data_IF_237052805887
#
_entry.id   IF_237052805887
#
_cell.length_a   1.000
_cell.length_b   1.000
_cell.length_c   1.000
_cell.angle_alpha   90.00
_cell.angle_beta   90.00
_cell.angle_gamma   90.00
#
_symmetry.space_group_name_H-M   'P 1'
#
loop_
_entity.id
_entity.type
_entity.pdbx_description
1 polymer ?
#
# COMPACT_ATOMS: atom_id res chain seq x y z
N UNK A 1 12.13 -10.82 -9.71
CA UNK A 1 11.85 -11.89 -8.49
C UNK A 1 13.00 -11.23 -7.04
N UNK A 2 13.34 -10.44 -7.11
CA UNK A 2 14.55 -9.55 -5.94
C UNK A 2 13.92 -8.39 -5.40
N UNK A 3 12.35 -8.44 -4.81
CA UNK A 3 12.33 -7.41 -4.09
C UNK A 3 12.17 -7.90 -2.94
N UNK A 4 13.39 -7.29 -1.87
CA UNK A 4 13.68 -7.37 -0.57
C UNK A 4 12.14 -7.29 -0.10
N UNK A 5 11.74 -8.29 1.13
CA UNK A 5 10.34 -8.27 1.48
C UNK A 5 10.70 -7.30 2.71
N UNK A 6 9.58 -6.59 2.99
CA UNK A 6 10.09 -5.35 4.25
C UNK A 6 10.36 -6.24 5.36
N UNK A 7 10.99 -5.85 6.26
CA UNK A 7 11.21 -6.60 7.89
C UNK A 7 9.99 -6.30 8.20
N UNK A 8 9.22 -7.69 9.04
CA UNK A 8 8.47 -8.09 9.47
C UNK A 8 8.20 -7.70 11.24
N UNK A 9 8.22 -6.37 12.04
CA UNK A 9 8.12 -6.05 13.16
C UNK A 9 7.31 -6.38 13.61
N UNK A 10 7.50 -6.78 15.53
CA UNK A 10 6.10 -7.16 15.78
C UNK A 10 4.71 -7.99 16.05
N UNK A 11 5.18 -8.99 15.22
CA UNK A 11 3.90 -9.75 14.21
C UNK A 11 4.70 -12.00 15.06
N UNK A 12 5.92 -11.61 15.92
CA UNK A 12 6.15 -12.92 16.10
C UNK A 12 5.59 -14.13 17.19
N UNK A 13 4.80 -13.35 17.97
CA UNK A 13 3.29 -14.54 18.07
C UNK A 13 2.39 -15.55 17.62
N UNK A 14 2.00 -14.01 16.29
CA UNK A 14 0.96 -14.37 15.09
C UNK A 14 1.64 -15.32 14.21
N UNK A 15 2.74 -15.22 13.56
CA UNK A 15 3.25 -16.16 12.87
C UNK A 15 3.63 -17.40 13.40
N UNK A 16 4.25 -17.50 14.41
CA UNK A 16 4.24 -18.63 15.38
C UNK A 16 3.50 -19.25 15.42
N UNK A 17 1.92 -19.03 15.97
CA UNK A 17 1.04 -19.70 16.00
C UNK A 17 0.27 -19.93 14.14
N UNK A 18 0.54 -19.15 13.83
CA UNK A 18 0.33 -19.59 11.68
C UNK A 18 1.11 -20.96 11.72
N UNK A 19 2.21 -20.66 12.10
CA UNK A 19 3.24 -21.81 11.46
C UNK A 19 3.08 -23.08 12.66
N UNK A 20 2.44 -23.08 13.49
CA UNK A 20 1.81 -24.14 14.42
C UNK A 20 0.61 -24.51 13.79
N UNK A 21 -0.17 -23.90 13.46
CA UNK A 21 -1.02 -24.07 12.62
C UNK A 21 -1.58 -24.98 11.47
N UNK A 22 0.20 -24.60 10.48
CA UNK A 22 -0.08 -25.00 9.30
C UNK A 22 1.18 -26.86 9.38
N UNK A 23 1.89 -26.76 10.45
CA UNK A 23 2.09 -28.23 11.33
C UNK A 23 1.15 -29.50 11.78
N UNK A 24 -0.07 -28.82 11.50
CA UNK A 24 -0.94 -29.69 12.77
C UNK A 24 -1.72 -30.57 11.45
N UNK A 25 -2.11 -31.80 12.26
CA UNK A 25 -2.74 -32.92 10.98
C UNK A 25 -3.80 -32.47 10.88
N UNK A 26 -4.70 -31.97 11.34
CA UNK A 26 -6.21 -31.73 10.99
C UNK A 26 -6.19 -29.67 11.46
N UNK A 27 -7.30 -29.51 10.38
CA UNK A 27 -7.39 -27.85 10.59
C UNK A 27 -6.13 -27.09 10.48
N UNK A 28 -5.76 -27.60 9.52
CA UNK A 28 -4.11 -27.18 9.37
C UNK A 28 -4.05 -25.99 8.51
N UNK A 29 -5.09 -25.44 8.04
CA UNK A 29 -5.22 -24.36 7.10
C UNK A 29 -6.03 -22.78 8.18
N UNK A 30 -4.52 -21.94 8.01
CA UNK A 30 -5.01 -20.86 9.04
C UNK A 30 -5.55 -19.71 8.35
N UNK A 31 -6.90 -19.20 8.94
CA UNK A 31 -7.50 -18.06 8.59
C UNK A 31 -7.32 -16.87 9.64
N UNK A 32 -6.93 -15.76 8.78
CA UNK A 32 -5.85 -14.66 9.55
C UNK A 32 -7.17 -13.95 9.58
N UNK A 33 -7.37 -13.59 10.99
CA UNK A 33 -8.79 -12.72 11.47
C UNK A 33 -8.32 -11.18 11.76
N UNK A 34 -8.75 -10.45 10.95
CA UNK A 34 -7.92 -9.10 11.80
C UNK A 34 -9.03 -7.61 10.80
N UNK A 35 -8.76 -6.83 11.61
CA UNK A 35 -9.40 -5.47 10.72
C UNK A 35 -8.44 -4.62 9.76
N UNK A 36 -9.25 -4.31 8.34
CA UNK A 36 -7.92 -3.66 7.70
C UNK A 36 -7.40 -2.86 7.86
N UNK A 37 -5.94 -2.98 7.22
CA UNK A 37 -4.46 -2.22 7.51
C UNK A 37 -3.99 -2.79 8.95
N UNK A 38 -4.40 -3.40 9.47
CA UNK A 38 -3.41 -4.30 10.44
C UNK A 38 -2.15 -4.98 10.50
N UNK A 39 -2.18 -5.36 9.03
CA UNK A 39 -0.97 -5.90 8.87
C UNK A 39 -0.94 -7.30 8.15
N UNK A 40 -1.95 -8.17 8.18
CA UNK A 40 -2.26 -9.57 7.48
C UNK A 40 -1.42 -10.12 6.57
N UNK A 41 -1.18 -9.10 5.39
CA UNK A 41 -0.25 -9.79 4.49
C UNK A 41 1.25 -9.72 4.91
N UNK A 42 1.80 -8.35 6.05
CA UNK A 42 2.90 -8.38 6.05
C UNK A 42 3.29 -9.76 6.91
N UNK A 43 2.61 -9.85 7.45
CA UNK A 43 2.64 -11.47 8.63
C UNK A 43 2.94 -12.80 8.16
N UNK A 44 2.53 -12.68 6.16
CA UNK A 44 2.64 -13.82 5.77
C UNK A 44 3.95 -13.42 4.71
N UNK A 45 4.19 -12.07 4.89
CA UNK A 45 5.79 -12.21 3.92
C UNK A 45 6.66 -12.53 5.23
N UNK A 46 6.82 -11.77 6.54
CA UNK A 46 7.29 -12.57 7.50
C UNK A 46 7.28 -14.35 7.59
N UNK A 47 6.51 -14.92 7.00
CA UNK A 47 6.11 -16.34 7.48
C UNK A 47 7.00 -16.62 6.24
N UNK A 48 7.23 -16.14 5.07
CA UNK A 48 8.11 -16.10 3.93
C UNK A 48 9.28 -16.11 4.42
N UNK A 49 9.89 -15.09 5.01
CA UNK A 49 11.27 -14.76 5.10
C UNK A 49 11.57 -16.13 6.33
N UNK A 50 10.87 -16.32 7.28
CA UNK A 50 11.49 -17.78 8.09
C UNK A 50 11.16 -18.66 7.47
N UNK A 51 10.25 -18.66 6.50
CA UNK A 51 10.61 -20.17 5.60
C UNK A 51 11.72 -19.94 4.55
N UNK A 52 12.49 -19.00 4.03
CA UNK A 52 13.23 -18.56 3.18
C UNK A 52 14.84 -19.00 4.54
N UNK A 53 14.82 -18.35 5.67
CA UNK A 53 15.96 -18.22 6.50
C UNK A 53 15.29 -19.76 7.29
N UNK A 54 15.09 -21.02 7.23
CA UNK A 54 14.59 -22.04 7.63
C UNK A 54 14.50 -21.65 9.17
N UNK A 55 14.00 -20.90 9.94
CA UNK A 55 13.24 -20.61 10.73
C UNK A 55 12.23 -21.16 10.89
N UNK A 56 12.07 -22.07 10.55
CA UNK A 56 10.30 -22.90 10.80
C UNK A 56 10.70 -24.45 11.01
N UNK A 57 9.53 -25.46 11.34
CA UNK A 57 9.50 -26.89 11.44
C UNK A 57 10.35 -27.21 10.20
N UNK A 58 10.90 -28.22 9.88
CA UNK A 58 11.34 -29.61 9.24
C UNK A 58 10.07 -29.76 7.72
N UNK A 59 8.79 -29.55 8.58
CA UNK A 59 7.76 -30.18 7.65
C UNK A 59 7.40 -28.94 6.26
N UNK A 60 7.80 -27.54 6.81
CA UNK A 60 7.94 -25.78 5.84
C UNK A 60 9.01 -25.77 5.44
N UNK A 61 10.51 -26.02 5.73
CA UNK A 61 11.43 -25.62 5.18
C UNK A 61 11.42 -25.77 3.80
N UNK A 62 10.84 -26.43 2.98
CA UNK A 62 10.74 -26.57 1.74
C UNK A 62 9.57 -25.83 0.85
N UNK A 63 8.34 -25.44 2.08
CA UNK A 63 7.47 -24.69 1.35
C UNK A 63 7.74 -23.55 0.47
N UNK A 64 6.98 -23.31 -0.73
CA UNK A 64 6.90 -22.02 -1.27
C UNK A 64 5.34 -21.00 -0.79
N UNK A 65 5.34 -20.01 -0.47
CA UNK A 65 3.95 -19.04 -0.56
C UNK A 65 4.03 -18.45 -1.65
N UNK A 66 2.71 -18.58 -2.33
CA UNK A 66 2.26 -18.04 -3.52
C UNK A 66 0.83 -17.59 -3.32
N UNK A 67 0.89 -16.42 -3.67
CA UNK A 67 -0.25 -15.05 -3.39
C UNK A 67 -1.34 -15.80 -4.58
N UNK A 68 -2.90 -16.41 -4.11
CA UNK A 68 -3.58 -15.92 -5.31
C UNK A 68 -4.32 -14.44 -5.61
N UNK A 69 -4.36 -13.85 -6.32
CA UNK A 69 -4.87 -12.49 -7.00
C UNK A 69 -6.07 -13.15 -7.12
N UNK A 70 -7.19 -12.55 -7.03
CA UNK A 70 -9.04 -12.93 -7.32
C UNK A 70 -8.98 -11.72 -8.05
N UNK A 71 -7.97 -10.40 -8.11
CA UNK A 71 -9.02 -9.49 -9.28
C UNK A 71 -8.33 -9.91 -10.84
N UNK A 72 -7.22 -10.87 -10.39
CA UNK A 72 -6.38 -11.30 -11.83
C UNK A 72 -6.69 -12.01 -12.06
N UNK A 73 -7.75 -13.22 -11.56
CA UNK A 73 -9.00 -14.04 -11.60
C UNK A 73 -9.75 -13.48 -12.35
N UNK A 74 -10.21 -12.36 -11.70
CA UNK A 74 -11.38 -12.15 -12.39
C UNK A 74 -11.41 -11.09 -13.82
N UNK A 75 -10.20 -10.68 -13.80
CA UNK A 75 -10.12 -9.64 -14.75
C UNK A 75 -10.50 -10.04 -16.14
N UNK A 76 -10.90 -9.27 -17.00
CA UNK A 76 -11.67 -9.89 -18.39
C UNK A 76 -12.51 -11.23 -18.79
N UNK A 77 -12.52 -12.00 -17.40
CA UNK A 77 -13.60 -12.93 -17.14
C UNK A 77 -15.43 -12.49 -17.56
N UNK A 78 -15.75 -12.52 -18.64
CA UNK A 78 -17.33 -12.33 -19.42
C UNK A 78 -18.05 -13.12 -18.63
N UNK A 79 -17.68 -14.29 -17.90
CA UNK A 79 -18.37 -15.27 -17.89
C UNK A 79 -18.05 -16.11 -16.58
N UNK A 80 -19.04 -16.48 -15.51
CA UNK A 80 -18.49 -17.82 -14.73
C UNK A 80 -18.08 -18.70 -14.75
N UNK A 81 -18.08 -19.26 -15.80
CA UNK A 81 -17.30 -20.82 -16.55
C UNK A 81 -15.83 -20.37 -16.75
N UNK A 82 -15.90 -19.52 -17.28
CA UNK A 82 -14.27 -18.82 -17.79
C UNK A 82 -13.43 -18.60 -16.08
N UNK A 83 -14.36 -17.86 -15.39
CA UNK A 83 -13.22 -17.63 -13.96
C UNK A 83 -13.12 -19.14 -13.06
N UNK A 84 -14.31 -19.89 -13.36
CA UNK A 84 -13.78 -21.36 -12.28
C UNK A 84 -13.11 -22.40 -13.30
N UNK A 85 -12.68 -22.17 -14.72
CA UNK A 85 -11.97 -22.86 -15.49
C UNK A 85 -10.35 -22.33 -14.99
N UNK A 86 -10.23 -20.84 -15.23
CA UNK A 86 -8.88 -20.76 -14.41
C UNK A 86 -8.34 -21.01 -13.21
N UNK A 87 -9.46 -20.51 -11.95
CA UNK A 87 -9.35 -21.09 -10.79
C UNK A 87 -9.12 -22.92 -10.78
N UNK A 88 -9.48 -23.35 -11.78
CA UNK A 88 -9.40 -24.96 -11.75
C UNK A 88 -7.88 -25.25 -12.25
N UNK A 89 -7.54 -24.41 -13.21
CA UNK A 89 -5.99 -24.68 -13.93
C UNK A 89 -5.41 -24.48 -12.74
N UNK A 90 -5.34 -23.00 -11.92
CA UNK A 90 -4.13 -22.81 -11.00
C UNK A 90 -4.36 -23.72 -9.77
N UNK A 91 -5.55 -24.36 -9.68
CA UNK A 91 -5.46 -25.85 -8.35
C UNK A 91 -4.68 -26.89 -9.05
N UNK A 92 -4.96 -27.09 -10.67
CA UNK A 92 -4.11 -28.30 -10.86
C UNK A 92 -2.78 -28.12 -11.09
N UNK A 93 -1.91 -26.83 -11.56
CA UNK A 93 -0.64 -26.30 -11.21
C UNK A 93 -0.31 -26.87 -9.84
N UNK A 94 -0.80 -26.16 -8.50
CA UNK A 94 -0.36 -26.39 -7.42
C UNK A 94 -0.82 -27.76 -6.80
N UNK A 95 -0.92 -28.94 -7.49
CA UNK A 95 -1.41 -30.02 -7.31
C UNK A 95 0.11 -31.04 -7.81
N UNK A 96 0.37 -30.23 -8.83
CA UNK A 96 1.36 -31.14 -9.16
C UNK A 96 2.58 -30.83 -8.54
N UNK A 97 2.75 -29.84 -7.80
CA UNK A 97 3.80 -29.48 -6.96
C UNK A 97 3.71 -30.38 -5.52
N UNK A 98 3.22 -31.18 -5.37
CA UNK A 98 3.18 -32.52 -4.52
C UNK A 98 2.94 -31.59 -2.83
N UNK A 99 2.14 -30.70 -2.98
CA UNK A 99 2.00 -30.32 -1.71
C UNK A 99 3.41 -29.56 -1.11
N UNK A 100 4.30 -29.14 -1.92
CA UNK A 100 5.50 -27.87 -1.81
C UNK A 100 4.75 -26.60 -1.14
N UNK A 101 3.62 -25.99 -2.29
CA UNK A 101 2.73 -25.15 -2.19
C UNK A 101 2.03 -24.49 -0.93
N UNK A 102 2.51 -23.61 -0.27
CA UNK A 102 1.44 -22.85 0.59
C UNK A 102 0.58 -21.68 -0.11
N UNK A 103 -0.85 -21.64 -0.21
CA UNK A 103 -1.89 -20.82 -1.06
C UNK A 103 -1.73 -19.29 -0.23
N UNK A 104 -1.49 -18.56 -0.48
CA UNK A 104 -2.03 -17.49 -0.09
C UNK A 104 -3.55 -16.70 -0.24
N UNK A 105 -4.65 -16.14 0.28
CA UNK A 105 -5.75 -16.16 0.04
C UNK A 105 -6.31 -15.01 0.57
N UNK A 106 -6.16 -13.82 0.20
CA UNK A 106 -6.14 -12.33 0.74
C UNK A 106 -7.62 -11.92 0.32
N UNK A 107 -8.78 -11.73 1.44
CA UNK A 107 -10.03 -11.43 1.54
C UNK A 107 -10.59 -13.15 0.70
N UNK A 108 -10.49 -13.88 1.35
CA UNK A 108 -11.04 -14.85 1.46
C UNK A 108 -12.36 -15.18 1.10
N UNK A 109 -13.12 -14.58 2.15
CA UNK A 109 -14.31 -14.32 2.06
C UNK A 109 -14.94 -14.07 0.44
N UNK A 110 -14.73 -13.47 -0.41
CA UNK A 110 -15.28 -13.26 -1.65
C UNK A 110 -15.25 -14.28 -2.35
N UNK A 111 -14.14 -15.21 -2.22
CA UNK A 111 -14.54 -17.02 -2.73
C UNK A 111 -16.01 -17.87 -1.89
N UNK A 112 -16.07 -17.28 -1.13
CA UNK A 112 -16.85 -18.21 -0.05
C UNK A 112 -18.24 -17.45 -0.24
N UNK A 113 -18.52 -16.36 0.11
CA UNK A 113 -19.09 -15.17 0.16
C UNK A 113 -19.88 -14.83 -1.04
N UNK A 114 -19.75 -15.45 -2.19
CA UNK A 114 -20.28 -14.96 -3.24
C UNK A 114 -21.51 -15.69 -4.31
N UNK A 115 -21.69 -16.60 -3.66
CA UNK A 115 -22.74 -17.85 -3.98
C UNK A 115 -24.27 -17.69 -3.17
N UNK A 116 -24.74 -16.03 -3.08
CA UNK A 116 -26.12 -16.05 -2.38
C UNK A 116 -26.74 -15.10 -3.27
N UNK A 117 -25.75 -13.89 -3.90
CA UNK A 117 -26.39 -12.83 -4.75
C UNK A 117 -26.80 -13.91 -6.32
N UNK A 118 -27.62 -13.65 -6.92
CA UNK A 118 -28.22 -13.95 -8.11
C UNK A 118 -27.15 -13.43 -9.39
N UNK A 119 -26.23 -14.50 -9.45
CA UNK A 119 -24.71 -14.40 -10.86
C UNK A 119 -23.80 -14.35 -9.89
N UNK A 120 -23.19 -14.49 -8.61
CA UNK A 120 -21.90 -14.06 -7.92
C UNK A 120 -21.54 -15.82 -7.80
N UNK A 121 -20.55 -15.82 -8.12
CA UNK A 121 -19.41 -16.81 -8.07
C UNK A 121 -19.18 -17.65 -6.73
N UNK A 122 -19.74 -18.65 -6.96
CA UNK A 122 -19.14 -19.58 -5.97
C UNK A 122 -18.11 -20.43 -6.03
N UNK A 123 -17.11 -20.12 -5.85
CA UNK A 123 -15.94 -20.76 -6.08
C UNK A 123 -15.17 -21.83 -4.42
N UNK A 124 -16.30 -21.80 -3.47
CA UNK A 124 -16.10 -22.59 -1.93
C UNK A 124 -16.39 -23.89 -2.91
N UNK A 125 -17.50 -24.33 -3.62
CA UNK A 125 -17.42 -25.92 -3.66
C UNK A 125 -16.46 -26.32 -4.68
N UNK A 126 -15.45 -25.40 -5.30
CA UNK A 126 -14.13 -26.01 -5.93
C UNK A 126 -12.91 -26.57 -5.02
N UNK A 127 -12.52 -25.08 -4.04
CA UNK A 127 -11.86 -25.68 -3.11
C UNK A 127 -12.05 -26.40 -2.04
N UNK A 128 -13.59 -27.00 -1.22
CA UNK A 128 -13.55 -27.40 -0.39
C UNK A 128 -13.63 -29.01 -0.48
N UNK A 129 -13.32 -29.62 -1.91
CA UNK A 129 -12.91 -30.84 -1.77
C UNK A 129 -11.46 -30.45 -2.36
N UNK A 130 -10.74 -30.36 -2.28
CA UNK A 130 -8.70 -29.99 -2.21
C UNK A 130 -8.93 -29.84 -1.02
N UNK A 131 -9.47 -28.77 0.37
CA UNK A 131 -9.18 -29.00 1.47
C UNK A 131 -9.30 -30.08 1.79
N UNK A 132 -10.62 -30.86 1.72
CA UNK A 132 -10.91 -32.31 2.38
C UNK A 132 -9.73 -33.10 2.06
N UNK A 133 -9.03 -33.30 0.71
CA UNK A 133 -8.16 -34.65 0.83
C UNK A 133 -6.85 -34.00 1.22
N UNK A 134 -6.85 -32.97 2.11
CA UNK A 134 -5.32 -32.14 2.70
C UNK A 134 -4.51 -32.16 1.02
N UNK A 135 -4.68 -31.75 0.21
CA UNK A 135 -3.96 -31.96 -1.21
C UNK A 135 -3.85 -30.30 -1.40
N UNK A 136 -4.60 -29.65 -1.08
CA UNK A 136 -4.29 -27.96 -0.58
C UNK A 136 -4.11 -26.97 0.75
N UNK A 137 -2.77 -27.02 1.18
CA UNK A 137 -2.91 -26.17 1.90
C UNK A 137 -2.62 -24.61 1.92
N UNK A 138 -3.84 -23.90 2.65
CA UNK A 138 -4.19 -22.26 2.29
C UNK A 138 -3.82 -21.66 3.71
N UNK A 139 -3.63 -20.32 3.76
CA UNK A 139 -3.73 -19.29 4.49
C UNK A 139 -4.38 -17.87 4.06
N UNK A 140 -6.21 -18.15 4.89
CA UNK A 140 -7.04 -17.06 4.09
C UNK A 140 -6.90 -15.77 5.07
N UNK A 141 -6.82 -14.73 4.52
CA UNK A 141 -7.12 -13.72 5.17
C UNK A 141 -8.50 -12.87 4.93
N UNK A 142 -8.99 -12.14 6.28
CA UNK A 142 -10.42 -11.81 6.26
C UNK A 142 -10.85 -10.94 7.73
N UNK A 143 -11.86 -10.31 7.42
CA UNK A 143 -12.47 -9.60 8.24
C UNK A 143 -13.08 -10.10 9.84
N UNK A 144 -13.20 -9.57 10.94
CA UNK A 144 -13.89 -10.68 11.88
C UNK A 144 -15.40 -10.29 11.78
N UNK A 145 -16.23 -9.99 10.99
CA UNK A 145 -17.61 -9.77 10.54
C UNK A 145 -18.00 -10.96 9.41
N UNK A 146 -16.77 -10.72 8.01
CA UNK A 146 -16.91 -11.27 7.08
C UNK A 146 -17.14 -12.92 7.44
N UNK A 147 -16.04 -12.94 8.97
CA UNK A 147 -15.58 -14.51 8.85
C UNK A 147 -17.01 -15.17 9.67
N UNK A 148 -17.88 -14.15 10.25
CA UNK A 148 -18.67 -14.74 11.19
C UNK A 148 -20.54 -14.51 9.69
N UNK A 149 -20.14 -13.87 8.88
CA UNK A 149 -20.97 -14.16 8.06
C UNK A 149 -21.02 -15.56 6.95
N UNK A 150 -19.45 -15.82 6.53
CA UNK A 150 -19.59 -16.81 5.31
C UNK A 150 -18.96 -17.45 5.99
N UNK A 151 -17.74 -17.57 6.93
CA UNK A 151 -17.17 -19.26 7.41
C UNK A 151 -17.65 -19.64 8.99
N UNK A 152 -18.42 -18.92 9.71
CA UNK A 152 -18.80 -19.64 10.80
C UNK A 152 -19.82 -20.31 10.52
N UNK A 153 -20.72 -20.16 9.95
CA UNK A 153 -21.88 -20.53 9.22
C UNK A 153 -21.15 -22.29 7.95
N UNK A 154 -20.18 -22.45 7.79
CA UNK A 154 -20.24 -23.26 6.72
C UNK A 154 -19.33 -24.28 7.53
N UNK A 155 -19.89 -25.15 7.96
CA UNK A 155 -19.43 -26.09 8.56
C UNK A 155 -18.31 -27.21 7.79
N UNK A 156 -18.20 -27.47 6.86
CA UNK A 156 -16.85 -27.72 5.87
C UNK A 156 -15.78 -26.55 6.21
N UNK A 157 -15.88 -25.73 5.97
CA UNK A 157 -14.96 -24.92 6.07
C UNK A 157 -14.31 -24.71 7.56
N UNK A 158 -14.82 -24.86 8.44
CA UNK A 158 -15.20 -24.58 9.88
C UNK A 158 -14.17 -25.47 10.25
N UNK A 159 -13.89 -26.95 9.64
CA UNK A 159 -13.68 -28.14 9.73
C UNK A 159 -12.09 -28.00 9.33
N UNK A 160 -11.93 -27.11 8.26
CA UNK A 160 -10.82 -27.25 7.92
C UNK A 160 -9.58 -25.99 8.11
N UNK A 161 -10.56 -24.88 8.43
CA UNK A 161 -9.75 -23.25 8.87
C UNK A 161 -9.37 -23.71 10.47
N UNK A 162 -8.42 -22.94 10.97
CA UNK A 162 -8.00 -22.41 12.17
C UNK A 162 -8.14 -21.05 12.34
N UNK A 163 -8.74 -20.24 13.29
CA UNK A 163 -8.62 -18.99 13.35
C UNK A 163 -7.44 -18.47 14.19
N UNK A 164 -6.71 -17.41 13.64
CA UNK A 164 -5.90 -16.48 14.01
C UNK A 164 -6.05 -15.26 14.02
N UNK A 165 -6.31 -14.95 15.45
CA UNK A 165 -6.20 -13.26 15.36
C UNK A 165 -4.67 -12.20 15.01
N UNK A 166 -5.36 -11.26 14.65
CA UNK A 166 -4.49 -10.36 14.11
C UNK A 166 -4.63 -9.04 14.65
N UNK A 167 -4.61 -8.51 15.89
CA UNK A 167 -4.94 -7.16 16.26
C UNK A 167 -4.39 -6.05 15.77
N UNK A 168 -5.26 -5.38 16.20
CA UNK A 168 -4.30 -3.56 15.74
C UNK A 168 -2.91 -3.67 16.76
N UNK A 169 -1.74 -3.25 16.26
CA UNK A 169 -0.26 -3.26 17.20
C UNK A 169 -0.74 -1.97 18.00
N UNK A 170 0.05 -2.33 19.29
CA UNK A 170 0.51 -1.24 19.90
C UNK A 170 0.76 -0.19 19.18
N UNK A 171 0.88 1.23 20.12
CA UNK A 171 1.28 2.49 19.66
C UNK A 171 2.83 2.32 19.28
N UNK A 172 3.26 1.40 20.63
CA UNK A 172 5.21 1.12 20.30
C UNK A 172 5.04 0.21 19.46
N UNK A 173 4.67 -1.09 18.83
CA UNK A 173 4.88 -1.73 17.75
C UNK A 173 5.00 -1.00 16.55
N UNK A 174 3.59 0.14 16.23
CA UNK A 174 3.91 0.86 14.80
C UNK A 174 4.82 1.65 15.08
N UNK A 175 5.09 2.20 16.42
CA UNK A 175 6.26 3.27 15.70
C UNK A 175 7.87 2.41 15.07
N UNK A 176 7.71 0.80 15.81
CA UNK A 176 8.93 0.25 15.17
C UNK A 176 8.72 -0.43 14.03
N UNK A 177 7.54 -0.69 13.41
CA UNK A 177 6.86 -0.83 12.59
C UNK A 177 7.52 0.27 11.14
N UNK A 178 6.92 1.42 11.50
CA UNK A 178 7.50 2.92 10.53
C UNK A 178 8.72 3.25 10.72
N UNK A 179 9.66 2.80 11.92
CA UNK A 179 11.44 2.62 12.08
C UNK A 179 11.95 1.85 10.92
N UNK A 180 11.40 0.08 10.76
CA UNK A 180 11.63 -0.10 9.96
C UNK A 180 11.50 -0.31 8.33
N UNK A 181 10.63 0.55 8.28
CA UNK A 181 9.74 1.20 7.13
C UNK A 181 10.61 2.32 6.13
N UNK A 182 11.02 3.20 7.46
CA UNK A 182 11.85 4.53 7.20
C UNK A 182 12.73 4.41 5.61
N UNK A 183 13.49 3.51 5.99
CA UNK A 183 14.80 3.87 4.61
C UNK A 183 14.27 4.16 3.02
N UNK A 184 12.85 2.80 3.43
CA UNK A 184 12.30 2.37 1.87
C UNK A 184 11.81 3.93 1.39
N UNK A 185 10.74 4.45 2.29
CA UNK A 185 10.41 5.82 2.07
C UNK A 185 10.95 7.31 2.17
N UNK A 186 12.36 7.11 2.64
CA UNK A 186 13.56 8.20 2.72
C UNK A 186 13.80 8.19 0.79
N UNK A 187 14.27 7.20 0.35
CA UNK A 187 14.57 6.59 -1.21
C UNK A 187 13.47 7.05 -1.69
N UNK A 188 12.47 6.40 -1.54
CA UNK A 188 11.14 6.96 -2.72
C UNK A 188 10.92 8.74 -3.06
N UNK A 189 10.97 9.13 -1.40
CA UNK A 189 10.50 10.31 -1.61
C UNK A 189 11.61 11.53 -1.72
N UNK A 190 12.93 10.70 -1.45
CA UNK A 190 14.38 11.22 -1.70
C UNK A 190 14.39 12.78 -0.49
N UNK A 191 13.82 12.14 0.56
CA UNK A 191 13.88 13.49 1.64
C UNK A 191 14.12 12.07 3.11
N UNK A 192 14.79 13.11 3.92
CA UNK A 192 14.83 12.45 5.41
C UNK A 192 13.18 12.11 6.26
N UNK A 193 13.44 11.43 7.17
CA UNK A 193 12.24 11.54 8.01
C UNK A 193 12.63 11.41 9.70
N UNK A 194 12.66 12.32 9.87
CA UNK A 194 13.23 12.22 11.61
C UNK A 194 12.23 11.06 12.34
N UNK A 195 12.59 10.73 13.36
CA UNK A 195 12.32 9.89 14.48
C UNK A 195 11.27 10.55 14.99
N UNK A 196 11.52 11.86 15.48
CA UNK A 196 10.20 12.78 15.97
C UNK A 196 8.73 12.68 14.88
N UNK A 197 9.04 12.81 13.49
CA UNK A 197 7.87 12.88 12.13
C UNK A 197 6.92 11.28 12.79
N UNK A 198 8.05 10.30 12.53
CA UNK A 198 7.63 9.19 12.97
C UNK A 198 6.57 8.70 13.83
N UNK A 199 7.25 9.41 15.43
CA UNK A 199 6.51 9.55 16.58
C UNK A 199 5.14 10.09 16.63
N UNK A 200 5.06 10.95 15.55
CA UNK A 200 4.19 12.31 15.60
C UNK A 200 3.34 11.29 14.28
N UNK A 201 3.45 10.79 13.70
CA UNK A 201 2.41 10.01 12.42
C UNK A 201 1.55 8.76 13.55
N UNK A 202 2.30 8.19 14.14
CA UNK A 202 1.47 7.20 15.53
C UNK A 202 0.74 8.08 15.88
N UNK A 203 1.23 9.05 16.75
CA UNK A 203 0.49 9.91 18.00
C UNK A 203 -1.00 10.03 17.04
N UNK A 204 -0.73 11.06 16.28
CA UNK A 204 -1.36 11.59 15.50
C UNK A 204 -2.98 11.44 14.47
N UNK A 205 -2.60 10.45 14.00
CA UNK A 205 -3.00 9.16 13.31
C UNK A 205 -4.00 8.10 13.91
N UNK A 206 -3.39 7.83 15.78
CA UNK A 206 -3.94 6.92 16.47
C UNK A 206 -4.85 7.89 17.19
N UNK A 207 -4.84 9.17 17.28
CA UNK A 207 -5.95 9.94 18.25
C UNK A 207 -6.86 10.56 17.34
N UNK A 208 -6.45 10.90 16.06
CA UNK A 208 -7.49 11.80 14.98
C UNK A 208 -7.99 10.93 13.61
N UNK A 209 -7.31 10.02 13.11
CA UNK A 209 -8.01 8.75 12.34
C UNK A 209 -8.58 7.41 13.07
N UNK A 210 -9.85 8.19 12.93
CA UNK A 210 -10.92 6.49 14.09
C UNK A 210 -11.09 5.76 13.36
N UNK A 211 -11.77 5.80 11.63
CA UNK A 211 -11.76 4.71 10.91
C UNK A 211 -11.01 4.06 10.21
N UNK A 212 -9.93 4.11 10.46
CA UNK A 212 -8.53 3.28 10.14
C UNK A 212 -7.71 1.90 11.64
N UNK A 213 -6.79 1.78 10.80
CA UNK A 213 -6.06 0.95 12.34
C UNK A 213 -4.69 1.38 11.81
N UNK A 214 -4.04 0.99 12.66
CA UNK A 214 -2.64 1.38 12.87
C UNK A 214 -1.93 -0.38 12.39
N UNK A 215 -0.68 -0.55 11.85
CA UNK A 215 0.11 0.77 11.48
C UNK A 215 -0.46 1.68 10.10
N UNK A 216 -1.53 1.00 9.25
CA UNK A 216 -1.73 1.05 7.91
C UNK A 216 -1.86 2.75 7.77
N UNK A 217 -3.16 3.66 9.11
CA UNK A 217 -2.98 5.03 9.31
C UNK A 217 -2.07 5.58 9.37
N UNK A 218 -1.12 4.84 10.32
CA UNK A 218 -0.01 6.17 10.48
C UNK A 218 1.36 6.31 9.38
N UNK A 219 1.15 4.85 8.55
CA UNK A 219 2.45 4.65 7.28
C UNK A 219 1.67 5.62 6.53
N UNK A 220 0.45 5.49 6.01
CA UNK A 220 -0.46 6.84 4.92
C UNK A 220 -0.18 7.94 5.38
N UNK A 221 -0.08 8.61 7.05
CA UNK A 221 0.17 9.84 7.01
C UNK A 221 1.63 9.92 6.98
N UNK A 222 2.50 9.32 7.07
CA UNK A 222 3.67 9.36 6.81
C UNK A 222 4.16 9.64 5.51
N UNK A 223 3.23 8.57 4.55
CA UNK A 223 3.89 9.05 3.39
C UNK A 223 3.26 10.20 2.46
N UNK A 224 2.18 10.45 3.02
CA UNK A 224 1.29 11.78 2.54
C UNK A 224 2.12 13.30 2.63
N UNK A 225 2.55 13.14 4.06
CA UNK A 225 3.32 14.33 4.61
C UNK A 225 5.15 13.90 3.70
N UNK A 226 5.42 12.73 3.48
CA UNK A 226 7.25 13.24 2.61
C UNK A 226 6.43 13.75 1.23
N UNK A 227 5.45 12.99 0.61
CA UNK A 227 5.17 13.51 -0.93
C UNK A 227 4.84 14.83 -1.07
N UNK A 228 4.25 15.31 0.01
CA UNK A 228 3.34 16.94 0.39
C UNK A 228 5.11 17.68 0.68
N UNK A 229 6.09 17.04 1.38
CA UNK A 229 7.68 18.04 1.72
C UNK A 229 7.95 17.74 0.34
N UNK A 230 8.08 16.68 -0.28
CA UNK A 230 8.77 16.47 -1.44
C UNK A 230 8.19 17.33 -2.82
N UNK A 231 6.85 17.70 -2.99
CA UNK A 231 6.67 18.26 -3.83
C UNK A 231 6.73 20.16 -3.43
N UNK A 232 6.93 20.57 -2.02
CA UNK A 232 7.42 21.97 -1.88
C UNK A 232 8.55 21.94 -2.10
N UNK A 233 9.40 21.23 -2.14
CA UNK A 233 11.08 21.23 -2.73
C UNK A 233 10.94 21.39 -3.83
N UNK A 234 10.74 20.26 -4.97
CA UNK A 234 10.23 20.34 -6.26
C UNK A 234 9.53 21.51 -6.75
N UNK A 235 8.74 21.97 -6.61
CA UNK A 235 7.58 23.08 -6.83
C UNK A 235 8.55 24.38 -6.64
N UNK A 236 8.09 25.23 -7.53
CA UNK A 236 8.21 26.65 -7.61
C UNK A 236 7.59 27.14 -6.03
N UNK A 237 8.63 28.35 -5.14
CA UNK A 237 8.44 28.93 -4.19
C UNK A 237 6.42 29.45 -4.27
N UNK A 238 5.85 29.57 -3.79
CA UNK A 238 4.35 29.99 -3.86
C UNK A 238 4.68 31.86 -4.37
N UNK A 239 5.82 31.99 -3.81
CA UNK A 239 6.20 33.89 -4.30
C UNK A 239 6.57 33.96 -5.52
N UNK A 240 7.17 32.80 -6.31
CA UNK A 240 7.80 33.31 -7.53
C UNK A 240 6.32 32.70 -8.28
N UNK A 241 5.39 32.10 -8.10
CA UNK A 241 4.08 30.86 -8.57
C UNK A 241 3.19 32.74 -8.66
N UNK A 242 3.51 33.85 -8.21
CA UNK A 242 2.27 34.68 -7.82
C UNK A 242 2.71 35.84 -8.38
N UNK A 243 3.97 35.66 -8.89
CA UNK A 243 4.72 36.87 -9.56
C UNK A 243 4.54 36.73 -11.37
N UNK A 244 4.90 35.36 -11.59
CA UNK A 244 4.32 34.70 -12.84
C UNK A 244 2.73 34.94 -13.10
N UNK A 245 2.07 34.70 -12.36
CA UNK A 245 0.76 35.16 -12.48
C UNK A 245 0.17 36.26 -12.55
N UNK A 246 0.48 37.00 -11.62
CA UNK A 246 0.41 38.77 -12.35
C UNK A 246 1.00 39.23 -13.10
N UNK A 247 2.34 38.87 -13.58
CA UNK A 247 3.25 39.24 -14.66
C UNK A 247 2.45 38.62 -16.25
N UNK A 248 1.68 37.87 -15.93
CA UNK A 248 0.62 36.98 -16.95
C UNK A 248 -0.37 38.27 -17.05
N UNK A 249 -0.91 38.44 -15.85
CA UNK A 249 -2.18 39.41 -16.36
C UNK A 249 -2.11 40.66 -16.63
N UNK A 250 -0.92 41.49 -16.18
CA UNK A 250 -0.33 43.00 -16.75
C UNK A 250 -0.13 42.86 -18.52
N UNK A 251 0.48 41.13 -18.89
CA UNK A 251 0.82 41.12 -19.99
C UNK A 251 -0.43 41.51 -21.19
N UNK A 252 -1.74 40.20 -20.61
CA UNK A 252 -2.66 40.54 -20.76
C UNK A 252 -3.58 42.10 -21.17
N UNK A 253 -3.09 42.74 -20.00
CA UNK A 253 -4.49 43.84 -19.53
C UNK A 253 -3.66 45.00 -20.81
N UNK A 254 -1.93 44.84 -21.31
CA UNK A 254 -0.97 45.61 -22.20
C UNK A 254 -1.46 45.35 -23.27
N UNK A 255 -1.55 44.08 -23.42
CA UNK A 255 -2.16 43.24 -25.00
C UNK A 255 -3.98 43.82 -25.49
N UNK A 256 -4.70 44.02 -24.36
CA UNK A 256 -5.36 44.83 -24.30
C UNK A 256 -6.14 46.31 -24.95
N UNK A 257 -5.13 46.99 -23.83
CA UNK A 257 -4.95 48.36 -24.44
C UNK A 257 -4.36 48.73 -25.55
N UNK A 258 -3.20 47.97 -26.13
CA UNK A 258 -2.67 47.67 -27.48
C UNK A 258 -3.37 48.05 -28.50
N UNK A 259 -4.55 47.82 -28.27
CA UNK A 259 -5.81 47.73 -29.73
C UNK A 259 -6.95 48.64 -29.46
N UNK A 260 -6.77 49.21 -28.45
CA UNK A 260 -7.17 51.26 -28.06
C UNK A 260 -6.62 52.05 -28.16
N UNK A 261 -6.86 53.21 -29.54
CA UNK A 261 -6.67 54.64 -29.32
C UNK A 261 -6.02 55.47 -28.26
N UNK A 262 -5.27 56.18 -29.29
CA UNK A 262 -4.62 57.43 -28.72
C UNK A 262 -4.33 58.02 -27.05
N UNK A 263 -5.27 57.71 -26.19
CA UNK A 263 -5.72 57.98 -24.65
C UNK A 263 -5.12 57.09 -23.82
N UNK A 264 -4.62 55.86 -24.13
CA UNK A 264 -4.13 54.75 -23.33
C UNK A 264 -2.30 55.16 -22.93
N UNK A 265 -1.64 56.19 -23.92
CA UNK A 265 -0.43 55.98 -23.65
C UNK A 265 0.37 56.34 -22.49
N UNK A 266 0.10 57.22 -21.71
CA UNK A 266 0.43 57.26 -20.25
C UNK A 266 0.23 56.18 -19.74
N UNK A 267 -1.21 55.11 -19.27
CA UNK A 267 -1.26 53.97 -19.16
C UNK A 267 -0.40 52.75 -18.87
N UNK A 268 -0.22 53.02 -20.59
CA UNK A 268 0.25 52.13 -21.49
C UNK A 268 2.27 51.85 -20.74
N UNK A 269 2.43 53.19 -20.33
CA UNK A 269 4.31 53.38 -20.18
C UNK A 269 3.94 52.46 -18.36
N UNK A 270 2.82 53.18 -17.26
CA UNK A 270 2.73 52.84 -16.36
C UNK A 270 2.73 51.06 -16.14
N UNK A 271 2.13 50.45 -17.15
CA UNK A 271 1.94 49.22 -16.84
C UNK A 271 3.61 48.64 -17.56
N UNK A 272 4.08 49.22 -18.33
CA UNK A 272 5.78 48.34 -18.87
C UNK A 272 6.56 48.16 -17.76
N UNK A 273 6.39 50.07 -16.96
CA UNK A 273 7.32 50.07 -15.93
C UNK A 273 6.92 48.92 -14.41
N UNK A 274 5.65 48.74 -13.99
CA UNK A 274 5.16 47.10 -13.51
C UNK A 274 5.84 46.03 -14.11
N UNK A 275 5.65 45.63 -15.70
CA UNK A 275 5.77 44.29 -16.04
C UNK A 275 7.75 44.35 -15.79
N UNK A 276 8.95 45.49 -15.92
CA UNK A 276 9.71 45.34 -15.99
C UNK A 276 10.08 45.14 -14.39
N UNK A 277 9.88 45.97 -13.24
CA UNK A 277 9.70 45.54 -12.36
C UNK A 277 9.79 44.43 -11.49
N UNK A 278 8.28 43.51 -12.04
CA UNK A 278 8.40 42.53 -12.02
C UNK A 278 8.91 40.87 -12.55
N UNK A 279 9.70 41.31 -13.70
CA UNK A 279 10.50 40.28 -14.94
C UNK A 279 11.90 40.69 -14.07
N UNK A 280 12.11 41.76 -13.60
CA UNK A 280 13.81 41.98 -12.43
C UNK A 280 13.02 41.42 -11.20
N UNK A 281 12.35 41.19 -10.89
CA UNK A 281 11.91 40.44 -9.46
C UNK A 281 12.09 38.85 -9.48
N UNK A 282 11.15 38.32 -10.70
CA UNK A 282 11.10 37.16 -10.92
C UNK A 282 12.66 36.50 -11.54
N UNK A 283 13.29 37.30 -12.40
CA UNK A 283 14.92 37.08 -12.67
C UNK A 283 15.59 36.76 -11.60
N UNK A 284 15.61 37.42 -10.51
CA UNK A 284 16.25 37.35 -8.99
C UNK A 284 16.23 36.16 -8.14
N UNK A 285 15.27 36.14 -8.07
CA UNK A 285 14.04 35.02 -7.48
C UNK A 285 14.70 33.22 -7.61
N UNK A 286 14.09 33.69 -9.43
CA UNK A 286 14.27 32.55 -9.76
C UNK A 286 15.73 32.04 -9.80
N UNK A 287 16.68 33.02 -9.98
CA UNK A 287 18.16 32.64 -9.90
C UNK A 287 18.47 32.08 -8.58
N UNK A 288 17.99 32.59 -7.53
CA UNK A 288 18.32 31.70 -5.96
C UNK A 288 17.36 30.26 -6.18
N UNK A 289 16.12 30.85 -6.15
CA UNK A 289 15.72 29.03 -6.40
C UNK A 289 16.51 28.22 -7.10
N UNK A 290 16.65 28.40 -8.32
CA UNK A 290 17.68 27.10 -9.30
C UNK A 290 19.10 27.47 -8.65
N UNK A 291 19.54 27.94 -7.76
CA UNK A 291 20.94 27.76 -7.47
C UNK A 291 20.62 26.81 -6.06
N UNK A 292 19.49 26.79 -5.15
CA UNK A 292 19.27 26.16 -3.94
C UNK A 292 18.74 25.01 -4.45
N UNK A 293 17.80 24.96 -5.61
CA UNK A 293 17.65 23.54 -6.41
C UNK A 293 18.70 23.16 -6.83
N UNK A 294 20.06 23.39 -7.32
CA UNK A 294 20.78 22.64 -7.59
C UNK A 294 21.80 21.86 -6.39
N UNK A 295 22.09 22.99 -5.48
CA UNK A 295 22.38 22.50 -4.26
C UNK A 295 21.53 20.86 -3.43
N UNK A 296 20.58 21.40 -3.73
CA UNK A 296 20.26 20.24 -3.19
C UNK A 296 19.79 18.69 -4.13
N UNK A 297 19.81 18.73 -5.30
CA UNK A 297 20.11 17.66 -6.05
C UNK A 297 21.42 17.56 -6.16
N UNK A 298 22.52 17.87 -6.35
CA UNK A 298 23.92 17.61 -5.69
C UNK A 298 23.97 16.78 -4.58
N UNK A 299 23.16 17.12 -3.18
CA UNK A 299 23.13 16.91 -1.97
C UNK A 299 22.62 15.10 -2.20
N UNK A 300 21.57 15.02 -2.93
CA UNK A 300 20.74 13.83 -3.15
C UNK A 300 21.55 12.82 -4.00
N UNK A 301 22.10 12.98 -4.97
CA UNK A 301 22.69 12.27 -5.59
C UNK A 301 24.58 11.90 -5.06
N UNK A 302 24.87 12.52 -4.39
CA UNK A 302 26.09 12.17 -2.96
C UNK A 302 25.36 11.18 -2.32
N UNK A 303 24.23 11.02 -2.09
CA UNK A 303 23.35 9.83 -0.44
C UNK A 303 23.11 8.62 -1.50
N UNK A 304 22.94 8.65 -2.75
CA UNK A 304 22.69 7.66 -3.67
C UNK A 304 24.20 6.95 -4.03
#
# INVERSE_FOLDING_TARGET
>A
QNRELDPVIGRDEEIRRTIQVLSRRTKNNPILIGDPGVGKTALIEGLAQRIVNKDVPRSLENKVIRILDLGLLLAGAKYRGEFEERLQNVLKEIYKENGTVILFIDEIHTLVGAGKSDGAMDASNMLKPALARGELHCVGATTLDEYKKYFEKDAALTRRFQPVFVNEPSTTDAVAILRGLKEKYEIHHGIRISDEAILAAVQLSDRYITDRFLPDKAIDLMDEAASKVKMEIDSKPEEIDQLDRDLIKLQMEKNVLSKDSEQDEKKNETINKQIQELEEKLKSLNATWEAEKKILDTKRNLNE
#
